data_IF_315835507512
#
_entry.id   IF_315835507512
#
_cell.length_a   1.000
_cell.length_b   1.000
_cell.length_c   1.000
_cell.angle_alpha   90.00
_cell.angle_beta   90.00
_cell.angle_gamma   90.00
#
_symmetry.space_group_name_H-M   'P 1'
#
loop_
_entity.id
_entity.type
_entity.pdbx_description
1 polymer ?
#
# COMPACT_ATOMS: atom_id res chain seq x y z
N UNK A 1 -23.33 28.37 -29.59
CA UNK A 1 -22.31 27.59 -29.72
C UNK A 1 -21.18 28.00 -29.74
N UNK A 2 -20.81 29.25 -29.00
CA UNK A 2 -19.89 29.91 -28.54
C UNK A 2 -19.93 29.00 -26.86
N UNK A 3 -20.53 28.88 -25.89
CA UNK A 3 -21.23 28.79 -24.56
C UNK A 3 -20.68 27.13 -24.85
N UNK A 4 -20.93 26.58 -25.64
CA UNK A 4 -20.59 24.83 -25.76
C UNK A 4 -19.22 24.61 -25.82
N UNK A 5 -18.21 25.44 -26.55
CA UNK A 5 -16.82 25.56 -26.76
C UNK A 5 -16.46 25.85 -24.99
N UNK A 6 -16.84 27.03 -24.26
CA UNK A 6 -16.60 27.33 -22.85
C UNK A 6 -17.44 26.03 -21.97
N UNK A 7 -18.01 24.92 -22.14
CA UNK A 7 -18.44 23.72 -21.36
C UNK A 7 -17.43 22.74 -21.72
N UNK A 8 -16.83 22.42 -23.10
CA UNK A 8 -15.88 21.85 -23.27
C UNK A 8 -14.69 21.83 -22.38
N UNK A 9 -14.13 23.08 -22.70
CA UNK A 9 -13.09 23.60 -22.10
C UNK A 9 -13.23 23.94 -20.45
N UNK A 10 -14.19 24.06 -20.13
CA UNK A 10 -14.71 23.94 -18.39
C UNK A 10 -14.49 22.47 -17.98
N UNK A 11 -15.03 21.62 -18.88
CA UNK A 11 -15.42 19.75 -18.74
C UNK A 11 -13.50 19.66 -18.57
N UNK A 12 -12.47 19.80 -19.44
CA UNK A 12 -11.18 19.51 -19.12
C UNK A 12 -10.88 19.45 -17.97
N UNK A 13 -10.84 20.84 -17.46
CA UNK A 13 -10.23 21.03 -15.97
C UNK A 13 -11.08 20.35 -15.47
N UNK A 14 -12.41 20.57 -15.19
CA UNK A 14 -12.55 19.28 -14.20
C UNK A 14 -12.60 17.94 -14.35
N UNK A 15 -12.37 17.66 -15.43
CA UNK A 15 -12.18 16.24 -15.86
C UNK A 15 -10.39 16.01 -15.37
N UNK A 16 -9.44 17.19 -15.55
CA UNK A 16 -8.37 16.97 -14.92
C UNK A 16 -8.17 17.24 -13.47
N UNK A 17 -8.88 17.47 -12.84
CA UNK A 17 -9.17 17.59 -11.23
C UNK A 17 -9.60 16.42 -10.95
N UNK A 18 -10.69 16.01 -11.26
CA UNK A 18 -11.02 14.77 -11.04
C UNK A 18 -9.92 13.58 -11.28
N UNK A 19 -9.78 13.94 -12.61
CA UNK A 19 -8.17 12.48 -13.13
C UNK A 19 -7.42 12.69 -12.08
N UNK A 20 -6.74 13.71 -11.82
CA UNK A 20 -6.21 14.23 -10.25
C UNK A 20 -5.98 13.82 -9.06
N UNK A 21 -7.78 13.97 -8.81
CA UNK A 21 -8.27 13.25 -7.56
C UNK A 21 -7.84 11.79 -7.56
N UNK A 22 -8.53 10.89 -8.65
CA UNK A 22 -8.50 9.21 -8.47
C UNK A 22 -7.33 9.05 -8.42
N UNK A 23 -6.08 9.52 -9.28
CA UNK A 23 -5.05 9.24 -9.68
C UNK A 23 -4.12 8.93 -8.21
N UNK A 24 -4.30 10.11 -7.53
CA UNK A 24 -3.43 10.41 -6.20
C UNK A 24 -4.26 9.15 -5.06
N UNK A 25 -5.49 8.82 -4.91
CA UNK A 25 -5.91 7.66 -4.04
C UNK A 25 -5.57 6.49 -4.60
N UNK A 26 -5.45 6.04 -6.13
CA UNK A 26 -5.42 5.05 -5.93
C UNK A 26 -3.44 4.73 -6.43
N UNK A 27 -2.45 5.47 -5.70
CA UNK A 27 -1.25 5.84 -5.84
C UNK A 27 -0.82 5.55 -4.70
N UNK A 28 -1.29 5.86 -3.63
CA UNK A 28 -1.56 5.51 -2.18
C UNK A 28 -1.76 3.79 -1.93
N UNK A 29 -2.98 3.73 -2.54
CA UNK A 29 -3.34 2.07 -2.46
C UNK A 29 -1.80 0.70 -2.92
N UNK A 30 -1.63 1.21 -4.05
CA UNK A 30 -0.77 0.52 -4.71
C UNK A 30 0.31 0.78 -3.88
N UNK A 31 0.93 1.59 -3.28
CA UNK A 31 1.93 1.85 -2.84
C UNK A 31 2.01 0.95 -1.40
N UNK A 32 0.73 1.18 -0.62
CA UNK A 32 0.13 0.23 0.51
C UNK A 32 0.31 -1.23 0.08
N UNK A 33 -0.02 -1.70 -1.10
CA UNK A 33 0.12 -2.83 -1.61
C UNK A 33 1.27 -3.52 -1.69
N UNK A 34 2.16 -2.65 -2.77
CA UNK A 34 3.71 -2.61 -2.75
C UNK A 34 4.79 -2.78 -1.27
N UNK A 35 4.37 -2.13 -0.06
CA UNK A 35 4.89 -2.33 1.21
C UNK A 35 4.57 -3.86 1.40
N UNK A 36 3.36 -4.08 1.57
CA UNK A 36 2.89 -5.47 1.98
C UNK A 36 3.36 -6.34 1.69
N UNK A 37 3.68 -6.63 0.34
CA UNK A 37 4.42 -7.49 -1.03
C UNK A 37 5.63 -7.79 -0.32
N UNK A 38 6.68 -6.43 -0.04
CA UNK A 38 7.69 -6.69 0.15
C UNK A 38 7.94 -6.99 1.58
N UNK A 39 7.25 -6.67 2.54
CA UNK A 39 7.53 -6.97 4.03
C UNK A 39 7.20 -8.66 4.08
N UNK A 40 5.98 -9.35 3.20
CA UNK A 40 5.71 -10.27 2.70
C UNK A 40 6.92 -11.55 2.63
N UNK A 41 7.78 -10.40 1.52
CA UNK A 41 8.90 -11.75 0.81
C UNK A 41 10.10 -11.19 1.95
N UNK A 42 10.42 -10.51 2.87
CA UNK A 42 10.76 -10.33 3.91
C UNK A 42 10.88 -11.41 5.20
N UNK A 43 10.08 -11.46 5.47
CA UNK A 43 9.11 -12.57 5.95
C UNK A 43 9.56 -14.14 6.27
N UNK A 44 8.75 -14.35 4.63
CA UNK A 44 9.14 -15.96 4.21
C UNK A 44 10.44 -15.90 4.30
N UNK A 45 11.48 -15.31 3.81
CA UNK A 45 12.78 -15.49 3.97
C UNK A 45 13.73 -15.39 5.57
N UNK A 46 12.87 -13.92 6.21
CA UNK A 46 13.70 -14.59 7.50
C UNK A 46 12.90 -15.28 8.44
N UNK A 47 12.10 -15.74 8.50
CA UNK A 47 11.59 -17.11 9.37
C UNK A 47 12.02 -17.74 9.44
N UNK A 48 12.23 -18.58 8.27
CA UNK A 48 13.48 -19.54 7.61
C UNK A 48 14.74 -19.70 8.45
N UNK A 49 15.33 -18.55 8.35
CA UNK A 49 16.90 -18.25 8.21
C UNK A 49 17.01 -17.89 9.88
N UNK A 50 15.99 -17.30 10.79
CA UNK A 50 15.79 -17.51 11.87
C UNK A 50 16.11 -18.86 12.57
N UNK A 51 14.85 -19.63 12.10
CA UNK A 51 14.82 -20.82 12.99
C UNK A 51 16.08 -21.82 12.54
N UNK A 52 16.65 -21.58 10.88
CA UNK A 52 17.96 -22.35 11.00
C UNK A 52 19.03 -22.04 11.39
N UNK A 53 19.31 -20.90 11.91
CA UNK A 53 20.31 -20.94 13.14
C UNK A 53 20.29 -21.02 14.06
N UNK A 54 22.02 -21.74 14.51
CA UNK A 54 22.24 -21.91 15.99
C UNK A 54 21.76 -20.98 17.30
N UNK A 55 20.67 -20.92 17.98
CA UNK A 55 20.82 -19.60 18.75
C UNK A 55 19.76 -18.39 18.21
N UNK A 56 19.50 -18.71 16.98
CA UNK A 56 18.88 -17.56 16.12
C UNK A 56 17.55 -17.27 16.87
N UNK A 57 16.40 -18.05 17.15
CA UNK A 57 15.31 -18.10 17.80
C UNK A 57 15.95 -16.77 18.80
N UNK A 58 16.42 -17.39 20.03
CA UNK A 58 16.65 -16.63 21.43
C UNK A 58 17.14 -14.89 20.98
N UNK A 59 18.17 -15.13 20.42
CA UNK A 59 18.43 -13.95 19.67
C UNK A 59 17.95 -13.21 18.90
N UNK A 60 16.96 -13.79 17.82
CA UNK A 60 16.21 -12.34 16.84
C UNK A 60 14.79 -12.46 17.13
N UNK A 61 14.07 -13.00 18.22
CA UNK A 61 12.48 -13.41 18.52
C UNK A 61 12.19 -12.25 17.90
N UNK A 62 12.79 -10.80 18.78
CA UNK A 62 11.87 -9.54 18.73
C UNK A 62 11.59 -8.74 17.26
N UNK A 63 13.15 -9.11 17.02
CA UNK A 63 12.75 -8.89 15.23
C UNK A 63 11.65 -9.66 14.42
N UNK A 64 11.54 -10.86 14.52
CA UNK A 64 10.78 -12.09 13.44
C UNK A 64 8.93 -11.48 14.51
N UNK A 65 9.20 -11.00 15.75
CA UNK A 65 7.15 -10.73 16.32
C UNK A 65 7.44 -8.96 15.87
N UNK A 66 8.00 -7.80 15.70
CA UNK A 66 8.15 -6.78 15.16
C UNK A 66 7.71 -6.91 13.57
N UNK A 67 8.46 -7.91 13.18
CA UNK A 67 7.86 -7.77 11.43
C UNK A 67 6.93 -8.23 11.14
N UNK A 68 6.76 -9.47 12.11
CA UNK A 68 4.87 -10.41 11.81
C UNK A 68 4.20 -9.05 12.62
N UNK A 69 4.44 -8.57 13.31
CA UNK A 69 3.22 -7.08 13.89
C UNK A 69 2.93 -6.05 12.98
N UNK A 70 3.90 -5.78 12.02
CA UNK A 70 4.06 -4.25 11.34
C UNK A 70 3.04 -5.20 10.08
N UNK A 71 3.55 -6.63 9.61
CA UNK A 71 2.48 -7.27 8.23
C UNK A 71 1.61 -6.96 8.87
N UNK A 72 0.90 -7.73 9.91
CA UNK A 72 -0.33 -7.58 10.43
C UNK A 72 -1.15 -6.45 10.03
N UNK A 73 -0.24 -5.43 10.64
CA UNK A 73 -0.77 -4.37 10.65
C UNK A 73 -1.11 -3.56 9.58
N UNK A 74 -0.03 -3.90 8.25
CA UNK A 74 -0.30 -3.19 6.94
C UNK A 74 -1.27 -3.84 6.52
N UNK A 75 -1.86 -5.42 6.61
CA UNK A 75 -2.96 -6.29 6.23
C UNK A 75 -3.94 -5.15 6.58
N UNK A 76 -4.54 -4.78 7.26
CA UNK A 76 -5.59 -3.95 8.03
C UNK A 76 -5.92 -3.02 7.41
N UNK A 77 -4.11 -1.88 7.55
CA UNK A 77 -4.02 -0.66 6.52
C UNK A 77 -4.48 -1.30 5.20
N UNK A 78 -4.10 -2.03 4.36
CA UNK A 78 -4.60 -1.91 2.84
C UNK A 78 -6.37 -1.98 2.62
N UNK A 79 -6.90 -3.12 3.89
CA UNK A 79 -8.11 -3.43 4.04
C UNK A 79 -9.06 -2.18 3.93
N UNK A 80 -8.33 -1.13 5.24
CA UNK A 80 -8.87 -0.05 5.26
C UNK A 80 -9.08 0.78 3.85
N UNK A 81 -7.73 0.68 3.82
CA UNK A 81 -7.55 1.85 2.51
C UNK A 81 -8.77 1.34 1.18
N UNK A 82 -8.86 0.13 1.12
CA UNK A 82 -9.38 -0.85 -0.06
C UNK A 82 -11.26 -0.24 0.18
N UNK A 83 -11.66 -0.11 1.33
CA UNK A 83 -12.74 0.26 1.59
C UNK A 83 -12.82 1.62 1.45
N UNK A 84 -11.88 2.62 1.40
CA UNK A 84 -12.09 3.83 1.44
C UNK A 84 -12.12 4.52 -0.29
N UNK A 85 -11.40 3.85 -1.06
CA UNK A 85 -10.95 3.78 -2.47
C UNK A 85 -12.56 3.04 -3.24
N UNK A 86 -12.91 1.99 -2.73
CA UNK A 86 -13.83 1.23 -3.61
C UNK A 86 -15.29 1.89 -3.49
#
# INVERSE_FOLDING_TARGET
MHFILLIEGSNGIVLLLVAWRIRSMTLVFQLAIFALIATSSILLISVPVVFASPDGWSSNKNIVFSGTSLWIGLVFLVGILNSLIS
#
